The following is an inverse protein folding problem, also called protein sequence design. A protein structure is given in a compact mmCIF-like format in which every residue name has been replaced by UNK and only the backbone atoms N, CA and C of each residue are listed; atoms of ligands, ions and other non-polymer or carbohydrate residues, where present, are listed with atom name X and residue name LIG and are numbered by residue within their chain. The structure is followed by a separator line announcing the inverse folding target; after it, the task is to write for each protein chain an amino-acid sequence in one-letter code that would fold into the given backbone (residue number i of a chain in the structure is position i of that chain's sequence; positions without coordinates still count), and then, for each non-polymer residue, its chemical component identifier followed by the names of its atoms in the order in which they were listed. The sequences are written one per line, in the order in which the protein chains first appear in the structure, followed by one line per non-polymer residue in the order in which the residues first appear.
data_IF_540955042306
#
_entry.id   IF_540955042306
#
_cell.length_a   1.000
_cell.length_b   1.000
_cell.length_c   1.000
_cell.angle_alpha   90.00
_cell.angle_beta   90.00
_cell.angle_gamma   90.00
#
_symmetry.space_group_name_H-M   'P 1'
#
loop_
_entity.id
_entity.type
_entity.pdbx_description
1 polymer ?
#
# COMPACT_ATOMS: atom_id res chain seq x y z
N UNK A 1 6.65 2.00 5.07
CA UNK A 1 5.78 1.06 5.08
C UNK A 1 6.94 -0.13 5.01
N UNK A 2 6.54 -0.92 5.99
CA UNK A 2 7.41 -2.33 6.20
C UNK A 2 7.62 -3.51 4.66
N UNK A 3 8.51 -3.67 4.04
CA UNK A 3 8.67 -4.30 2.97
C UNK A 3 7.63 -5.48 2.89
N UNK A 4 6.91 -6.36 4.02
CA UNK A 4 6.47 -7.71 4.41
C UNK A 4 4.93 -7.18 3.82
N UNK A 5 4.73 -6.34 4.55
CA UNK A 5 3.03 -5.64 4.34
C UNK A 5 3.24 -5.15 3.49
N UNK A 6 4.09 -4.25 2.10
CA UNK A 6 3.77 -4.26 0.49
C UNK A 6 3.77 -5.39 0.47
N UNK A 7 4.24 -6.25 0.32
CA UNK A 7 4.46 -7.69 -0.16
C UNK A 7 3.24 -8.35 -0.42
N UNK A 8 2.69 -8.16 1.37
CA UNK A 8 1.06 -8.86 0.94
C UNK A 8 -0.17 -8.26 0.34
N UNK A 9 0.24 -6.87 0.43
CA UNK A 9 -0.33 -5.87 -0.57
C UNK A 9 -0.75 -6.17 -2.18
N UNK A 10 0.90 -6.66 -2.67
CA UNK A 10 0.95 -6.91 -3.98
C UNK A 10 -0.07 -8.63 -3.86
N UNK A 11 0.24 -9.41 -3.11
CA UNK A 11 0.14 -10.70 -2.88
C UNK A 11 -0.94 -11.12 -2.75
N UNK A 12 -1.81 -9.89 -1.80
CA UNK A 12 -3.87 -10.43 -1.98
C UNK A 12 -4.46 -9.31 -3.21
N UNK A 13 -3.91 -8.59 -4.03
CA UNK A 13 -4.15 -7.95 -5.41
C UNK A 13 -5.07 -6.73 -4.75
N UNK A 14 -4.30 -6.15 -3.84
CA UNK A 14 -4.89 -5.07 -3.52
C UNK A 14 -4.77 -3.77 -3.96
N UNK A 15 -3.37 -3.80 -4.76
CA UNK A 15 -1.98 -3.05 -5.97
C UNK A 15 -1.53 -4.00 -6.45
N UNK A 16 -0.85 -3.55 -7.33
CA UNK A 16 0.03 -4.19 -8.52
C UNK A 16 1.98 -3.66 -8.12
N UNK A 17 2.47 -5.28 -8.98
CA UNK A 17 4.01 -4.08 -8.54
C UNK A 17 4.57 -3.01 -8.67
N UNK A 18 3.53 -2.82 -10.38
CA UNK A 18 4.08 -1.51 -10.40
C UNK A 18 3.59 -0.20 -9.92
N UNK A 19 2.57 -0.28 -9.07
CA UNK A 19 1.40 0.86 -8.37
C UNK A 19 2.50 0.59 -6.89
N UNK A 20 2.83 -0.35 -6.84
CA UNK A 20 3.82 -0.26 -5.36
C UNK A 20 5.03 0.15 -5.41
N UNK A 21 6.20 0.16 -6.90
CA UNK A 21 6.70 0.44 -7.47
C UNK A 21 6.53 2.13 -7.37
N UNK A 22 5.57 2.93 -8.23
CA UNK A 22 5.32 4.06 -7.94
C UNK A 22 5.00 4.58 -6.51
N UNK A 23 4.45 3.93 -5.77
CA UNK A 23 4.12 4.93 -4.52
C UNK A 23 5.46 5.14 -3.90
N UNK A 24 6.11 4.12 -4.05
CA UNK A 24 7.49 4.01 -3.03
C UNK A 24 8.45 5.28 -3.89
N UNK A 25 8.45 5.36 -5.23
CA UNK A 25 8.99 6.60 -5.93
C UNK A 25 8.99 7.55 -5.40
N UNK A 26 7.19 7.92 -5.36
CA UNK A 26 6.45 8.70 -4.63
C UNK A 26 6.66 9.68 -3.21
N UNK A 27 6.74 8.81 -2.51
CA UNK A 27 7.10 8.51 -1.02
C UNK A 27 8.51 8.91 -0.70
N UNK A 28 9.25 8.69 -1.24
CA UNK A 28 11.04 9.07 -1.52
C UNK A 28 10.89 10.20 -1.60
N UNK A 29 10.63 10.54 -2.52
CA UNK A 29 10.63 12.32 -3.14
C UNK A 29 9.77 12.88 -1.95
N UNK A 30 8.93 12.72 -2.02
CA UNK A 30 7.68 13.75 -0.96
C UNK A 30 8.06 13.76 0.90
N UNK A 31 8.74 12.58 1.17
CA UNK A 31 8.74 11.97 2.28
C UNK A 31 7.86 11.64 3.49
N UNK A 32 6.72 11.38 2.34
CA UNK A 32 5.52 10.75 2.66
C UNK A 32 5.58 9.13 2.69
N UNK A 33 4.58 8.25 3.52
CA UNK A 33 4.61 7.21 3.72
C UNK A 33 3.84 6.40 2.25
N UNK A 34 4.59 5.39 1.98
CA UNK A 34 3.95 4.27 0.88
C UNK A 34 2.50 4.24 0.78
N UNK A 35 1.91 4.06 2.30
CA UNK A 35 0.10 3.85 1.87
C UNK A 35 -0.32 4.81 1.56
N UNK A 36 0.15 6.04 2.25
CA UNK A 36 -0.09 7.76 1.88
C UNK A 36 -0.54 8.23 0.64
N UNK A 37 0.68 7.39 -0.46
CA UNK A 37 0.73 7.66 -1.80
C UNK A 37 0.10 6.81 -2.46
N UNK A 38 -0.35 5.54 -1.34
CA UNK A 38 -1.26 4.57 -2.63
C UNK A 38 -2.92 4.95 -2.38
N UNK A 39 -2.92 5.88 -1.24
CA UNK A 39 -4.72 6.63 -1.57
C UNK A 39 -4.31 7.48 -2.50
N UNK A 40 -3.49 8.45 -2.19
CA UNK A 40 -3.15 9.72 -2.92
C UNK A 40 -3.34 9.38 -4.84
N UNK A 41 -2.47 8.13 -5.00
CA UNK A 41 -2.62 8.37 -6.00
C UNK A 41 -3.57 7.44 -6.85
N UNK A 42 -4.62 7.05 -6.01
CA UNK A 42 -5.91 6.58 -6.08
C UNK A 42 -5.88 4.83 -6.67
N UNK A 43 -4.67 4.41 -6.11
CA UNK A 43 -4.71 3.31 -6.09
C UNK A 43 -5.48 2.03 -5.41
N UNK A 44 -5.41 2.92 -3.97
CA UNK A 44 -6.48 1.95 -3.36
C UNK A 44 -7.19 2.68 -2.79
N UNK A 45 -7.71 2.73 -1.15
CA UNK A 45 -8.16 3.52 -0.55
C UNK A 45 -8.15 3.28 0.83
N UNK A 46 -8.29 3.81 1.71
CA UNK A 46 -7.72 3.52 3.09
C UNK A 46 -9.10 2.86 3.98
N UNK A 47 -9.88 2.77 3.61
CA UNK A 47 -10.52 1.56 4.08
C UNK A 47 -10.61 0.24 3.50
N UNK A 48 -9.88 -0.13 1.81
CA UNK A 48 -9.52 -1.00 1.60
C UNK A 48 -8.15 -1.81 2.46
N UNK A 49 -7.33 -0.66 2.39
CA UNK A 49 -6.33 -1.13 3.37
C UNK A 49 -6.32 -1.70 4.61
N UNK A 50 -7.62 -1.20 5.50
CA UNK A 50 -7.90 -1.39 6.62
C UNK A 50 -8.14 -2.56 6.69
N UNK A 51 -9.21 -2.78 5.78
CA UNK A 51 -10.09 -4.12 6.08
C UNK A 51 -8.84 -5.40 5.46
N UNK A 52 -8.33 -5.29 4.44
CA UNK A 52 -7.40 -6.08 4.11
C UNK A 52 -6.38 -6.67 5.32
N UNK A 53 -5.99 -5.55 6.26
CA UNK A 53 -4.81 -5.89 7.32
C UNK A 53 -5.43 -6.11 8.40
N UNK A 54 -6.67 -6.14 8.63
CA UNK A 54 -7.25 -6.47 9.64
C UNK A 54 -7.48 -8.04 9.80
N UNK A 55 -7.97 -8.63 8.26
CA UNK A 55 -8.29 -9.61 7.58
C UNK A 55 -6.56 -10.88 8.02
N UNK A 56 -5.55 -10.27 7.57
CA UNK A 56 -4.13 -10.59 7.58
C UNK A 56 -3.76 -10.96 9.13
N UNK A 57 -3.81 -10.01 10.04
CA UNK A 57 -3.68 -10.08 10.72
C UNK A 57 -4.95 -10.51 12.49
N UNK A 58 -6.08 -11.07 11.90
CA UNK A 58 -6.88 -11.64 12.56
C UNK A 58 -7.91 -10.44 13.39
N UNK A 59 -7.28 -9.28 12.86
CA UNK A 59 -8.09 -7.93 13.59
C UNK A 59 -9.40 -7.34 13.62
#
# INVERSE_FOLDING_TARGET
MEPRVAELLVRGGVISRDQLNKAQEKGRDSGSSVMKELVQLGFTTEETLAEFLAKQFGI
#
